data_IF_492610114781
#
_entry.id   IF_492610114781
#
_cell.length_a   1.000
_cell.length_b   1.000
_cell.length_c   1.000
_cell.angle_alpha   90.00
_cell.angle_beta   90.00
_cell.angle_gamma   90.00
#
_symmetry.space_group_name_H-M   'P 1'
#
loop_
_entity.id
_entity.type
_entity.pdbx_description
1 polymer ?
#
# COMPACT_ATOMS: atom_id res chain seq x y z
N UNK A 1 -40.39 -26.53 28.55
CA UNK A 1 -38.96 -26.92 28.10
C UNK A 1 -39.53 -26.54 26.49
N UNK A 2 -39.11 -25.32 25.97
CA UNK A 2 -39.54 -24.94 24.27
C UNK A 2 -38.36 -25.43 23.43
N UNK A 3 -39.12 -26.04 22.57
CA UNK A 3 -37.69 -27.18 22.02
C UNK A 3 -37.45 -25.66 20.82
N UNK A 4 -37.41 -24.74 20.51
CA UNK A 4 -36.31 -23.38 19.73
C UNK A 4 -35.70 -22.45 20.12
N UNK A 5 -34.66 -22.99 20.67
CA UNK A 5 -32.99 -22.30 21.13
C UNK A 5 -32.56 -23.06 19.71
N UNK A 6 -33.37 -22.56 18.22
CA UNK A 6 -32.18 -22.49 17.32
C UNK A 6 -30.86 -21.13 16.90
N UNK A 7 -30.03 -21.47 17.94
CA UNK A 7 -28.66 -20.62 17.53
C UNK A 7 -28.95 -20.00 16.06
N UNK A 8 -29.08 -18.67 16.43
CA UNK A 8 -29.00 -17.95 15.35
C UNK A 8 -26.94 -17.87 15.09
N UNK A 9 -26.55 -18.55 14.03
CA UNK A 9 -25.62 -17.88 13.73
C UNK A 9 -25.88 -16.56 13.75
N UNK A 10 -24.97 -15.92 14.46
CA UNK A 10 -24.59 -14.27 14.07
C UNK A 10 -23.85 -14.13 12.71
N UNK A 11 -24.55 -13.28 11.91
CA UNK A 11 -23.95 -13.05 10.84
C UNK A 11 -22.54 -12.22 10.46
N UNK A 12 -21.40 -12.72 11.08
CA UNK A 12 -20.02 -12.28 11.44
C UNK A 12 -19.83 -11.86 9.52
N UNK A 13 -20.12 -10.43 9.52
CA UNK A 13 -20.02 -9.74 8.32
C UNK A 13 -18.11 -10.15 8.42
N UNK A 14 -17.76 -10.38 7.76
CA UNK A 14 -16.23 -10.16 7.20
C UNK A 14 -15.54 -8.59 7.05
N UNK A 15 -14.66 -8.53 7.85
CA UNK A 15 -13.78 -7.57 7.44
C UNK A 15 -13.32 -6.89 6.44
N UNK A 16 -14.08 -5.59 5.38
CA UNK A 16 -13.22 -5.58 4.33
C UNK A 16 -11.73 -5.72 3.88
N UNK A 17 -10.90 -5.41 4.98
CA UNK A 17 -9.47 -5.43 4.77
C UNK A 17 -9.18 -7.10 4.63
N UNK A 18 -9.97 -8.25 5.32
CA UNK A 18 -10.04 -9.35 5.13
C UNK A 18 -10.12 -9.82 4.00
N UNK A 19 -11.62 -9.44 3.12
CA UNK A 19 -11.85 -9.71 1.67
C UNK A 19 -10.55 -9.53 0.47
N UNK A 20 -10.35 -8.46 0.98
CA UNK A 20 -9.28 -7.60 0.10
C UNK A 20 -7.74 -8.66 0.10
N UNK A 21 -7.59 -8.72 1.39
CA UNK A 21 -6.51 -9.55 1.87
C UNK A 21 -6.41 -11.31 0.52
N UNK A 22 -7.48 -11.65 1.09
CA UNK A 22 -7.78 -12.90 0.56
C UNK A 22 -7.64 -12.59 -1.05
N UNK A 23 -8.61 -12.00 -1.55
CA UNK A 23 -8.61 -11.74 -2.84
C UNK A 23 -7.09 -11.91 -3.88
N UNK A 24 -6.35 -10.94 -2.95
CA UNK A 24 -4.85 -10.82 -3.41
C UNK A 24 -3.67 -11.81 -3.05
N UNK A 25 -4.42 -12.83 -1.91
CA UNK A 25 -3.41 -13.87 -1.62
C UNK A 25 -3.78 -14.98 -3.18
N UNK A 26 -5.14 -15.29 -3.14
CA UNK A 26 -5.43 -16.14 -4.36
C UNK A 26 -5.25 -16.08 -5.35
N UNK A 27 -5.60 -14.37 -5.99
CA UNK A 27 -4.59 -14.10 -7.12
C UNK A 27 -3.32 -14.02 -7.40
N UNK A 28 -2.41 -13.97 -6.44
CA UNK A 28 -1.32 -14.18 -6.09
C UNK A 28 -0.88 -15.68 -6.54
N UNK A 29 -1.65 -16.50 -5.75
CA UNK A 29 -0.70 -18.05 -6.10
C UNK A 29 -1.60 -18.48 -6.92
N UNK A 30 -2.64 -18.23 -8.23
CA UNK A 30 -3.14 -18.36 -9.17
C UNK A 30 -2.03 -17.93 -10.53
N UNK A 31 -2.03 -16.90 -10.06
CA UNK A 31 -0.89 -16.05 -11.58
C UNK A 31 0.13 -16.78 -11.27
N UNK A 32 1.04 -17.17 -9.83
CA UNK A 32 1.72 -17.61 -9.89
C UNK A 32 1.98 -19.47 -10.59
N UNK A 33 0.99 -19.49 -10.36
CA UNK A 33 0.90 -21.22 -11.20
C UNK A 33 0.66 -21.09 -12.44
N UNK A 34 0.27 -20.22 -12.76
CA UNK A 34 -0.28 -19.91 -14.53
C UNK A 34 1.26 -19.45 -15.41
N UNK A 35 2.37 -18.69 -14.45
CA UNK A 35 4.09 -18.66 -15.01
C UNK A 35 4.23 -19.54 -15.22
N UNK A 36 3.81 -20.89 -14.48
CA UNK A 36 5.17 -21.52 -14.40
C UNK A 36 4.11 -23.16 -15.24
N UNK A 37 2.60 -23.25 -15.04
CA UNK A 37 2.05 -24.49 -15.52
C UNK A 37 2.31 -24.68 -16.95
N UNK A 38 2.86 -26.09 -18.30
CA UNK A 38 2.59 -26.14 -19.26
C UNK A 38 1.23 -26.89 -19.42
N UNK A 39 0.53 -27.17 -18.12
CA UNK A 39 -0.59 -28.13 -18.44
C UNK A 39 -1.90 -27.21 -18.62
N UNK A 40 -2.58 -27.59 -19.63
CA UNK A 40 -4.19 -27.38 -20.08
C UNK A 40 -5.05 -27.21 -19.06
N UNK A 41 -5.08 -27.62 -18.00
CA UNK A 41 -5.99 -28.88 -17.05
C UNK A 41 -5.65 -27.92 -16.03
N UNK A 42 -4.55 -27.44 -15.39
CA UNK A 42 -4.22 -26.86 -14.46
C UNK A 42 -4.07 -25.52 -14.88
N UNK A 43 -4.23 -25.46 -15.91
CA UNK A 43 -4.38 -23.60 -16.15
C UNK A 43 -5.55 -23.42 -16.05
N UNK A 44 -6.83 -24.02 -16.70
CA UNK A 44 -8.21 -23.56 -16.40
C UNK A 44 -8.72 -23.74 -14.91
N UNK A 45 -7.96 -24.45 -13.88
CA UNK A 45 -7.68 -24.73 -12.52
C UNK A 45 -6.79 -23.57 -11.94
N UNK A 46 -6.07 -22.33 -11.93
CA UNK A 46 -6.01 -21.11 -11.83
C UNK A 46 -6.67 -20.36 -12.44
N UNK A 47 -7.19 -20.51 -13.36
CA UNK A 47 -8.35 -19.27 -13.86
C UNK A 47 -9.25 -19.53 -13.10
N UNK A 48 -9.66 -20.23 -12.68
CA UNK A 48 -11.27 -20.65 -12.16
C UNK A 48 -11.23 -19.87 -10.47
N UNK A 49 -9.25 -19.88 -9.98
CA UNK A 49 -8.86 -19.03 -8.82
C UNK A 49 -8.76 -17.64 -9.07
N UNK A 50 -8.35 -17.32 -10.46
CA UNK A 50 -8.83 -15.30 -10.55
C UNK A 50 -10.52 -15.23 -10.36
N UNK A 51 -11.11 -15.91 -11.33
CA UNK A 51 -12.80 -15.66 -11.20
C UNK A 51 -13.27 -15.52 -9.67
N UNK A 52 -12.87 -16.50 -9.17
CA UNK A 52 -13.10 -16.88 -7.22
C UNK A 52 -12.36 -15.46 -6.81
N UNK A 53 -11.36 -14.95 -6.85
CA UNK A 53 -10.44 -14.25 -6.26
C UNK A 53 -10.97 -12.41 -6.58
N UNK A 54 -11.89 -12.49 -7.67
CA UNK A 54 -12.13 -10.87 -8.34
C UNK A 54 -13.38 -10.97 -7.79
N UNK A 55 -14.34 -12.08 -7.79
CA UNK A 55 -15.47 -12.00 -7.15
C UNK A 55 -15.40 -11.53 -5.70
N UNK A 56 -14.79 -12.15 -4.59
CA UNK A 56 -14.20 -11.93 -3.60
C UNK A 56 -14.33 -10.11 -3.31
N UNK A 57 -12.82 -9.44 -4.14
CA UNK A 57 -12.93 -8.40 -4.69
C UNK A 57 -14.24 -7.36 -4.85
N UNK A 58 -15.10 -7.68 -5.70
CA UNK A 58 -16.08 -7.40 -5.98
C UNK A 58 -17.28 -7.39 -4.58
N UNK A 59 -16.95 -8.26 -4.00
CA UNK A 59 -17.84 -8.12 -2.58
C UNK A 59 -17.44 -7.18 -1.69
N UNK A 60 -16.15 -6.98 -1.44
CA UNK A 60 -15.15 -6.03 -0.82
C UNK A 60 -15.44 -4.67 -1.10
N UNK A 61 -15.31 -4.58 -2.51
CA UNK A 61 -15.04 -2.78 -3.61
C UNK A 61 -16.79 -2.55 -4.04
N UNK A 62 -17.79 -3.28 -3.72
CA UNK A 62 -18.92 -3.44 -4.73
C UNK A 62 -18.80 -3.00 -5.81
N UNK A 63 -19.75 -3.61 -6.98
CA UNK A 63 -19.76 -3.93 -8.20
C UNK A 63 -19.44 -2.98 -8.98
N UNK A 64 -19.15 -1.68 -8.62
CA UNK A 64 -19.04 -0.77 -9.59
C UNK A 64 -20.15 -0.11 -10.71
N UNK A 65 -19.15 0.87 -11.50
CA UNK A 65 -20.59 1.18 -12.84
C UNK A 65 -20.48 0.45 -13.73
N UNK A 66 -18.85 -0.68 -14.22
CA UNK A 66 -19.14 -1.56 -14.68
C UNK A 66 -19.66 -3.20 -14.76
N UNK A 67 -20.48 -3.52 -15.87
CA UNK A 67 -21.59 -4.67 -15.35
C UNK A 67 -20.57 -6.15 -15.60
N UNK A 68 -19.28 -5.89 -16.20
CA UNK A 68 -18.16 -6.99 -16.28
C UNK A 68 -17.15 -6.35 -15.57
N UNK A 69 -17.27 -6.03 -14.34
CA UNK A 69 -16.57 -5.29 -13.23
C UNK A 69 -15.31 -6.32 -13.11
N UNK A 70 -16.47 -7.46 -12.55
CA UNK A 70 -15.01 -9.14 -12.02
C UNK A 70 -14.56 -9.58 -13.17
N UNK A 71 -14.68 -9.47 -14.65
CA UNK A 71 -13.89 -9.74 -15.99
C UNK A 71 -12.87 -8.97 -16.06
N UNK A 72 -13.05 -7.32 -16.04
CA UNK A 72 -12.17 -6.72 -16.03
C UNK A 72 -10.77 -7.07 -15.06
N UNK A 73 -11.07 -7.04 -14.22
CA UNK A 73 -10.14 -7.58 -12.86
C UNK A 73 -9.20 -8.67 -12.89
N UNK A 74 -10.22 -9.96 -13.42
CA UNK A 74 -9.25 -11.24 -14.27
C UNK A 74 -8.51 -10.73 -15.73
N UNK A 75 -8.84 -10.21 -15.97
CA UNK A 75 -7.90 -9.67 -17.48
C UNK A 75 -7.17 -9.19 -17.58
N UNK A 76 -6.83 -8.12 -15.99
CA UNK A 76 -5.71 -6.94 -15.44
C UNK A 76 -5.09 -7.91 -15.14
N UNK A 77 -5.34 -9.07 -14.37
CA UNK A 77 -4.47 -10.40 -13.35
C UNK A 77 -4.17 -10.61 -14.55
N UNK A 78 -4.24 -11.38 -15.68
CA UNK A 78 -3.91 -12.36 -16.32
C UNK A 78 -2.88 -11.09 -17.34
N UNK A 79 -2.78 -10.08 -18.04
CA UNK A 79 -2.08 -9.73 -18.35
C UNK A 79 -0.77 -9.41 -17.66
N UNK A 80 -1.39 -9.94 -16.37
CA UNK A 80 0.74 -9.43 -15.66
C UNK A 80 1.53 -11.14 -15.59
N UNK A 81 0.98 -11.71 -15.74
CA UNK A 81 1.20 -13.48 -16.18
C UNK A 81 2.41 -13.25 -17.19
N UNK A 82 3.42 -13.42 -16.76
CA UNK A 82 4.53 -13.35 -17.51
C UNK A 82 5.08 -15.26 -17.72
N UNK A 83 5.59 -15.44 -18.95
CA UNK A 83 5.85 -16.59 -19.30
C UNK A 83 7.41 -17.32 -19.46
N UNK A 84 7.72 -18.18 -18.58
CA UNK A 84 8.77 -18.60 -18.09
C UNK A 84 9.83 -17.81 -17.30
N UNK A 85 8.79 -16.68 -16.63
CA UNK A 85 9.76 -15.42 -15.69
C UNK A 85 9.67 -16.22 -14.51
N UNK A 86 10.14 -16.81 -13.41
CA UNK A 86 10.10 -17.21 -12.24
C UNK A 86 9.94 -16.38 -11.29
N UNK A 87 8.60 -15.95 -11.22
CA UNK A 87 7.81 -14.87 -10.65
C UNK A 87 7.11 -14.67 -9.54
N UNK A 88 7.51 -15.03 -8.32
CA UNK A 88 6.53 -14.69 -7.10
C UNK A 88 5.85 -13.57 -7.53
N UNK A 89 4.28 -13.93 -7.48
CA UNK A 89 3.66 -12.45 -7.52
C UNK A 89 3.82 -11.84 -5.68
N UNK A 90 4.74 -10.88 -5.49
CA UNK A 90 5.52 -9.92 -4.75
C UNK A 90 4.20 -8.62 -4.61
N UNK A 91 4.52 -7.95 -3.16
CA UNK A 91 3.96 -6.56 -2.99
C UNK A 91 4.93 -6.07 -3.78
N UNK A 92 4.33 -4.62 -4.77
CA UNK A 92 4.78 -3.31 -5.43
C UNK A 92 5.89 -2.90 -4.11
N UNK A 93 6.81 -1.89 -4.34
CA UNK A 93 7.58 -0.96 -3.55
C UNK A 93 7.33 0.43 -4.19
N UNK A 94 6.94 1.08 -2.77
CA UNK A 94 6.66 2.35 -3.24
C UNK A 94 7.92 2.82 -2.31
N UNK A 95 8.20 4.28 -2.14
CA UNK A 95 9.04 5.36 -1.44
C UNK A 95 8.00 6.17 -1.04
N UNK A 96 8.36 6.81 0.42
CA UNK A 96 8.21 7.77 0.95
C UNK A 96 9.02 8.73 1.38
N UNK A 97 9.10 9.91 1.12
CA UNK A 97 9.40 11.11 2.06
C UNK A 97 9.12 11.90 3.28
N UNK A 98 9.77 11.48 4.10
CA UNK A 98 9.50 12.40 5.16
C UNK A 98 10.37 13.65 5.48
N UNK A 99 10.36 14.87 4.95
CA UNK A 99 11.45 15.71 4.21
C UNK A 99 10.99 16.87 5.11
N UNK A 100 12.50 16.82 5.82
CA UNK A 100 12.40 18.09 7.51
C UNK A 100 13.24 18.81 6.77
N UNK A 101 12.79 19.95 7.54
CA UNK A 101 13.88 21.45 6.76
C UNK A 101 14.69 21.86 8.35
N UNK A 102 15.39 22.84 8.42
CA UNK A 102 16.26 23.34 9.83
C UNK A 102 15.18 24.12 10.36
N UNK A 103 13.64 24.29 10.47
CA UNK A 103 12.91 24.48 11.40
C UNK A 103 11.88 23.37 11.87
N UNK A 104 12.34 22.38 11.66
CA UNK A 104 11.93 20.96 12.16
C UNK A 104 10.46 21.16 11.43
N UNK A 105 10.10 21.61 10.22
CA UNK A 105 8.77 21.37 9.64
C UNK A 105 9.02 19.88 8.88
N UNK A 106 7.69 19.41 8.71
CA UNK A 106 7.85 18.44 7.68
C UNK A 106 7.25 18.71 6.41
N UNK A 107 7.87 18.27 5.12
CA UNK A 107 6.65 18.72 3.51
C UNK A 107 5.94 17.76 3.54
N UNK A 108 4.20 18.26 3.17
CA UNK A 108 3.49 17.64 2.57
C UNK A 108 2.76 18.20 1.42
N UNK A 109 2.12 17.42 0.80
CA UNK A 109 1.80 17.65 -0.99
C UNK A 109 0.36 17.02 -0.57
N UNK A 110 -0.96 18.15 -1.04
CA UNK A 110 -2.05 17.42 -1.51
C UNK A 110 -2.51 16.91 -3.01
N UNK A 111 -2.84 16.56 -2.51
CA UNK A 111 -2.97 14.85 -3.83
C UNK A 111 -4.26 15.70 -5.04
N UNK A 112 -3.67 16.06 -6.36
CA UNK A 112 -5.29 16.72 -7.23
C UNK A 112 -6.37 15.75 -7.12
N UNK A 113 -6.07 14.51 -7.38
CA UNK A 113 -7.37 13.64 -7.51
C UNK A 113 -8.06 13.73 -6.48
N UNK A 114 -7.74 13.34 -4.94
CA UNK A 114 -8.41 12.97 -3.94
C UNK A 114 -8.88 14.07 -2.71
N UNK A 115 -7.42 14.81 -2.84
CA UNK A 115 -7.28 16.33 -2.27
C UNK A 115 -6.70 16.00 -0.90
N UNK A 116 -5.99 14.50 -0.25
CA UNK A 116 -5.56 14.39 0.74
C UNK A 116 -4.01 14.34 0.64
N UNK A 117 -3.66 15.18 1.86
CA UNK A 117 -2.38 15.43 1.88
C UNK A 117 -1.85 14.22 2.70
N UNK A 118 -0.35 14.44 2.18
CA UNK A 118 0.26 13.24 2.59
C UNK A 118 2.12 13.56 2.48
N UNK A 119 3.20 12.89 2.66
CA UNK A 119 4.08 12.89 2.34
C UNK A 119 4.52 12.54 0.98
N UNK A 120 5.57 13.20 -0.12
CA UNK A 120 6.33 13.01 -1.26
C UNK A 120 6.25 11.39 -1.36
N UNK A 121 5.70 11.03 -2.49
CA UNK A 121 5.35 9.22 -2.60
C UNK A 121 5.72 8.88 -3.77
N UNK A 122 6.46 8.14 -4.49
CA UNK A 122 5.56 7.37 -6.09
C UNK A 122 6.32 5.64 -5.61
N UNK A 123 6.19 5.15 -7.29
CA UNK A 123 6.50 4.06 -7.04
C UNK A 123 7.89 3.80 -7.40
N UNK A 124 8.42 2.91 -7.04
CA UNK A 124 9.88 1.96 -7.26
C UNK A 124 10.20 1.75 -8.96
N UNK A 125 10.80 2.72 -9.36
CA UNK A 125 10.72 1.95 -10.75
C UNK A 125 11.88 1.39 -11.10
N UNK A 126 11.90 0.29 -11.96
CA UNK A 126 13.23 -0.67 -12.72
C UNK A 126 14.56 0.08 -12.81
N UNK A 127 15.69 -0.19 -12.20
CA UNK A 127 16.96 0.72 -12.77
C UNK A 127 17.40 1.87 -11.70
N UNK A 128 16.38 1.75 -10.80
CA UNK A 128 16.80 3.08 -9.59
C UNK A 128 16.43 2.34 -8.21
N UNK A 129 17.73 2.99 -7.93
CA UNK A 129 17.53 2.09 -6.28
C UNK A 129 16.20 3.11 -5.51
N UNK A 130 16.01 2.64 -4.14
CA UNK A 130 14.66 3.33 -3.48
C UNK A 130 14.96 4.58 -3.24
N UNK A 131 16.69 4.64 -2.72
CA UNK A 131 16.87 5.74 -2.02
C UNK A 131 16.95 6.73 -3.36
N UNK A 132 17.25 6.80 -4.36
CA UNK A 132 17.14 7.36 -6.08
C UNK A 132 15.66 8.12 -6.22
N UNK A 133 15.06 6.90 -5.92
CA UNK A 133 13.29 6.82 -6.62
C UNK A 133 12.69 8.23 -5.57
N UNK A 134 13.33 8.29 -4.07
CA UNK A 134 12.68 9.23 -2.82
C UNK A 134 13.28 10.72 -3.22
N UNK A 135 13.98 11.06 -4.02
CA UNK A 135 15.09 11.91 -4.45
C UNK A 135 14.29 12.45 -5.28
N UNK A 136 13.90 11.78 -6.40
CA UNK A 136 13.30 12.07 -7.60
C UNK A 136 11.57 12.32 -7.80
N UNK A 137 11.28 11.70 -6.54
CA UNK A 137 9.77 11.95 -6.40
C UNK A 137 9.49 13.30 -5.35
N UNK A 138 10.45 13.63 -4.65
CA UNK A 138 10.33 14.67 -3.96
C UNK A 138 10.88 16.05 -4.58
N UNK A 139 11.56 15.67 -5.33
CA UNK A 139 11.62 17.00 -6.62
C UNK A 139 10.26 17.41 -7.86
N UNK A 140 10.09 16.20 -8.07
CA UNK A 140 8.94 16.29 -9.00
C UNK A 140 7.51 16.84 -8.48
N UNK A 141 7.34 16.05 -7.12
CA UNK A 141 6.11 16.55 -6.86
C UNK A 141 6.27 18.01 -6.07
N UNK A 142 7.04 18.63 -5.34
CA UNK A 142 7.55 19.76 -4.67
C UNK A 142 8.28 21.04 -5.11
N UNK A 143 9.10 20.65 -5.82
CA UNK A 143 10.19 21.36 -6.24
C UNK A 143 11.61 22.01 -5.06
N UNK A 144 11.30 20.58 -4.24
CA UNK A 144 12.43 20.83 -3.19
C UNK A 144 13.70 19.41 -3.57
N UNK A 145 14.81 20.17 -3.27
CA UNK A 145 16.07 19.13 -3.42
C UNK A 145 15.95 18.60 -1.90
N UNK A 146 16.40 17.25 -1.95
CA UNK A 146 16.54 16.66 -0.51
C UNK A 146 17.20 15.40 -0.71
N UNK A 147 18.31 15.27 0.10
CA UNK A 147 18.89 14.61 0.79
C UNK A 147 18.75 13.16 1.82
N UNK A 148 18.48 11.89 0.96
CA UNK A 148 17.96 10.42 1.48
C UNK A 148 19.08 10.48 3.20
N UNK A 149 18.71 10.33 4.33
CA UNK A 149 19.48 10.66 5.57
C UNK A 149 19.51 8.46 6.13
N UNK A 150 18.17 8.66 5.97
CA UNK A 150 17.53 6.95 6.65
C UNK A 150 16.53 6.49 5.95
N UNK A 151 16.41 5.18 6.24
CA UNK A 151 14.81 4.71 6.10
C UNK A 151 14.17 4.79 7.88
N UNK A 152 13.10 4.92 7.82
CA UNK A 152 12.31 5.58 8.99
C UNK A 152 11.33 4.35 9.45
N UNK A 153 10.88 4.30 8.44
CA UNK A 153 9.64 2.86 8.20
C UNK A 153 9.33 1.82 7.08
N UNK A 154 8.65 0.63 7.38
CA UNK A 154 8.36 -0.12 6.05
C UNK A 154 7.16 -0.18 6.34
N UNK A 155 6.00 -0.05 5.84
CA UNK A 155 4.42 -0.40 5.86
C UNK A 155 3.94 -0.67 5.03
N UNK A 156 3.06 -1.48 5.73
CA UNK A 156 2.12 -2.43 4.63
C UNK A 156 0.64 -1.68 4.09
N UNK A 157 0.72 -1.54 2.72
CA UNK A 157 -0.01 -0.48 1.96
C UNK A 157 -1.15 -0.83 2.81
N UNK A 158 -1.85 -2.49 1.87
CA UNK A 158 -2.57 -3.30 2.44
C UNK A 158 -3.27 -3.24 3.45
N UNK A 159 -1.95 -3.45 3.99
CA UNK A 159 -3.00 -4.20 5.98
C UNK A 159 -3.11 -2.39 6.79
N UNK A 160 -2.60 -1.63 6.35
CA UNK A 160 -2.98 -0.22 6.40
C UNK A 160 -4.33 0.60 6.02
N UNK A 161 -4.81 0.08 4.70
CA UNK A 161 -5.71 0.13 4.13
C UNK A 161 -5.77 1.62 3.54
N UNK A 162 -4.39 2.03 2.88
CA UNK A 162 -3.57 3.27 2.53
C UNK A 162 -4.28 3.05 1.27
N UNK A 163 -3.93 1.54 0.42
CA UNK A 163 -4.52 1.20 -0.73
C UNK A 163 -5.00 0.03 -0.94
N UNK A 164 -5.52 -0.06 -2.06
CA UNK A 164 -5.91 -1.35 -2.30
C UNK A 164 -5.58 -2.74 -3.14
N UNK A 165 -3.75 -2.04 -3.76
CA UNK A 165 -2.94 -2.57 -4.12
C UNK A 165 -1.70 -3.59 -3.02
N UNK A 166 -1.49 -4.73 -3.29
CA UNK A 166 -0.62 -5.08 -2.03
C UNK A 166 1.19 -3.79 -2.38
N UNK A 167 0.98 -3.54 -1.70
CA UNK A 167 2.89 -3.00 -1.78
C UNK A 167 3.27 -2.76 -0.42
N UNK A 168 4.81 -2.58 -0.25
CA UNK A 168 5.30 -2.15 1.08
C UNK A 168 5.70 -0.50 0.34
N UNK A 169 5.62 0.14 1.48
CA UNK A 169 6.18 1.49 1.08
C UNK A 169 7.32 1.83 1.95
N UNK A 170 8.33 2.20 1.29
CA UNK A 170 9.71 2.20 2.22
C UNK A 170 9.73 4.30 2.40
N UNK A 171 9.31 4.45 3.87
CA UNK A 171 9.38 5.55 4.46
C UNK A 171 11.18 5.96 4.84
N UNK A 172 11.34 6.90 3.92
CA UNK A 172 12.89 7.54 3.90
C UNK A 172 12.49 8.71 5.16
N UNK A 173 13.44 8.86 5.74
CA UNK A 173 13.67 10.42 6.13
C UNK A 173 14.93 11.35 4.98
N UNK A 174 14.42 12.71 4.85
CA UNK A 174 15.46 13.39 4.57
C UNK A 174 15.58 14.67 5.00
N UNK A 175 16.53 14.82 4.51
CA UNK A 175 16.92 16.42 5.04
C UNK A 175 16.83 17.29 3.38
N UNK A 176 15.74 18.37 3.47
CA UNK A 176 15.69 19.88 2.74
C UNK A 176 17.23 20.20 2.60
N UNK A 177 17.71 20.36 0.92
CA UNK A 177 19.04 20.88 1.11
C UNK A 177 19.27 21.92 -0.05
N UNK A 178 17.71 22.19 -0.67
CA UNK A 178 17.64 23.45 -1.68
C UNK A 178 16.24 23.19 -2.49
N UNK A 179 16.00 23.93 -3.31
CA UNK A 179 14.63 24.55 -3.84
C UNK A 179 13.99 24.99 -3.63
N UNK A 180 12.92 25.39 -4.43
CA UNK A 180 12.00 26.40 -4.15
C UNK A 180 10.21 25.33 -4.36
N UNK A 181 9.57 26.13 -3.09
CA UNK A 181 8.20 24.67 -3.02
C UNK A 181 7.75 25.03 -4.82
N UNK A 182 7.20 24.10 -5.68
CA UNK A 182 6.63 24.27 -7.02
C UNK A 182 5.95 22.97 -7.03
N UNK A 183 4.58 22.77 -6.61
CA UNK A 183 3.64 21.69 -6.91
C UNK A 183 3.90 21.05 -8.50
N UNK A 184 4.10 20.16 -8.54
CA UNK A 184 3.23 19.62 -9.96
C UNK A 184 2.38 19.50 -10.60
N UNK A 185 2.23 20.12 -11.74
CA UNK A 185 0.98 21.02 -12.04
C UNK A 185 -0.01 19.85 -12.60
N UNK A 186 0.00 18.54 -12.42
CA UNK A 186 -1.22 17.60 -12.71
C UNK A 186 -1.11 16.76 -11.62
N UNK A 187 -0.66 16.27 -10.67
CA UNK A 187 -0.59 15.34 -9.54
C UNK A 187 -0.63 16.11 -8.28
N UNK A 188 -0.60 16.94 -8.30
CA UNK A 188 -0.57 17.97 -6.45
C UNK A 188 -1.13 19.65 -7.10
N UNK A 189 -2.07 19.52 -5.89
CA UNK A 189 -3.09 20.69 -6.02
C UNK A 189 -1.77 21.56 -5.12
N UNK A 190 -1.47 21.33 -3.94
CA UNK A 190 -1.02 22.25 -2.93
C UNK A 190 0.77 21.16 -2.82
N UNK A 191 0.99 22.43 -1.65
CA UNK A 191 2.42 21.60 -1.41
C UNK A 191 3.03 22.78 0.07
N UNK A 192 3.53 21.91 1.01
CA UNK A 192 3.64 23.41 1.91
C UNK A 192 4.56 22.95 3.34
N UNK A 193 5.05 23.74 3.97
CA UNK A 193 6.13 23.22 5.31
C UNK A 193 5.33 23.23 6.61
N UNK A 194 4.65 22.00 7.65
CA UNK A 194 4.01 21.84 8.36
C UNK A 194 5.05 21.57 9.93
N UNK A 195 4.24 22.47 10.81
CA UNK A 195 4.53 21.66 12.11
C UNK A 195 3.81 20.72 12.21
N UNK A 196 3.70 19.88 13.74
CA UNK A 196 3.01 19.02 14.34
C UNK A 196 1.84 19.42 14.44
N UNK A 197 1.47 20.60 15.23
CA UNK A 197 0.57 21.53 15.33
C UNK A 197 -0.29 22.11 14.59
N UNK A 198 0.58 22.56 12.92
CA UNK A 198 -0.42 22.98 11.90
C UNK A 198 -0.81 22.22 10.75
N UNK A 199 -0.91 20.47 10.61
CA UNK A 199 -0.72 19.64 10.05
C UNK A 199 -2.10 19.94 9.68
N UNK A 200 -2.25 19.45 7.74
CA UNK A 200 -3.37 19.82 7.37
C UNK A 200 -4.56 19.03 7.63
N UNK A 201 -5.62 18.79 7.20
CA UNK A 201 -6.82 17.68 7.01
C UNK A 201 -7.19 18.41 5.50
N UNK A 202 -7.81 17.25 5.15
CA UNK A 202 -7.52 15.43 5.75
C UNK A 202 -5.74 15.10 5.27
N UNK A 203 -5.24 14.44 6.21
CA UNK A 203 -3.83 13.90 5.94
C UNK A 203 -4.03 12.28 6.75
N UNK A 204 -3.26 11.49 5.29
CA UNK A 204 -2.96 9.94 4.88
C UNK A 204 -2.40 9.43 5.85
N UNK A 205 -3.07 8.68 6.90
CA UNK A 205 -2.11 7.78 7.75
C UNK A 205 -1.25 8.50 8.55
N UNK A 206 -1.67 9.65 9.38
CA UNK A 206 -0.70 10.57 10.27
C UNK A 206 -0.30 9.44 11.49
N UNK A 207 -1.78 9.26 12.48
CA UNK A 207 -1.72 8.43 13.25
C UNK A 207 -1.31 6.91 13.35
N UNK A 208 0.10 6.58 11.93
CA UNK A 208 0.90 5.74 11.96
C UNK A 208 2.60 6.38 12.01
N UNK A 209 2.24 7.05 11.45
CA UNK A 209 3.82 7.49 11.43
C UNK A 209 4.41 9.15 11.67
N UNK A 210 3.58 9.61 11.65
CA UNK A 210 3.51 10.89 12.30
C UNK A 210 4.30 11.42 13.94
N UNK A 211 4.23 10.46 14.70
CA UNK A 211 5.28 10.44 15.90
C UNK A 211 6.82 10.26 15.40
N UNK A 212 7.05 8.84 14.35
CA UNK A 212 8.05 8.08 14.11
C UNK A 212 8.68 9.79 12.94
N UNK A 213 8.28 10.04 12.35
CA UNK A 213 8.48 11.47 11.64
C UNK A 213 8.97 12.58 12.80
N UNK A 214 8.12 13.26 13.24
CA UNK A 214 8.75 14.51 13.68
C UNK A 214 9.42 14.11 14.88
N UNK A 215 10.00 12.98 15.54
CA UNK A 215 11.29 12.41 16.34
C UNK A 215 12.00 12.48 15.42
N UNK A 216 12.27 11.80 14.08
CA UNK A 216 13.17 11.49 13.74
C UNK A 216 13.65 13.51 13.17
N UNK A 217 12.99 14.18 12.65
CA UNK A 217 13.12 15.46 11.99
C UNK A 217 13.42 16.24 13.25
N UNK A 218 13.68 15.88 14.66
CA UNK A 218 13.70 16.97 15.81
C UNK A 218 15.02 16.18 16.30
N UNK A 219 15.54 15.34 15.69
CA UNK A 219 17.09 14.38 15.59
C UNK A 219 16.87 13.70 16.52
N UNK A 220 15.62 12.83 16.85
CA UNK A 220 15.88 11.92 18.01
C UNK A 220 16.28 10.15 17.00
N UNK A 221 16.68 9.57 17.69
CA UNK A 221 17.35 8.30 17.25
C UNK A 221 16.04 7.54 17.18
N UNK A 222 15.75 6.86 16.15
CA UNK A 222 14.76 5.82 16.26
C UNK A 222 14.88 4.57 15.46
N UNK A 223 14.34 3.20 16.01
CA UNK A 223 14.40 1.91 15.07
C UNK A 223 13.54 2.27 13.99
N UNK A 224 13.49 1.67 13.10
CA UNK A 224 13.30 1.29 11.85
C UNK A 224 11.38 1.17 12.44
N UNK A 225 10.26 1.69 11.75
CA UNK A 225 8.65 1.50 12.00
C UNK A 225 8.23 0.28 11.17
N UNK A 226 7.84 -0.56 11.83
CA UNK A 226 7.11 -2.12 10.69
C UNK A 226 6.06 -2.34 11.75
N UNK A 227 5.07 -2.95 10.74
CA UNK A 227 3.87 -3.58 11.49
C UNK A 227 4.16 -5.00 12.16
N UNK A 228 3.55 -4.97 13.23
CA UNK A 228 3.84 -5.90 13.96
C UNK A 228 3.40 -7.21 13.82
N UNK A 229 4.32 -8.01 14.23
CA UNK A 229 3.88 -9.68 13.41
C UNK A 229 2.41 -10.21 13.90
N UNK A 230 1.65 -10.22 13.22
CA UNK A 230 0.56 -11.51 13.50
C UNK A 230 0.63 -12.51 14.04
N UNK A 231 -0.45 -13.53 14.62
CA UNK A 231 -0.26 -14.96 14.73
C UNK A 231 -0.19 -15.08 13.27
N UNK A 232 0.90 -16.55 12.91
CA UNK A 232 0.80 -16.65 11.76
C UNK A 232 -0.26 -17.49 11.13
N UNK A 233 -1.20 -17.20 9.73
CA UNK A 233 -1.74 -18.37 9.68
C UNK A 233 -1.29 -19.41 9.59
N UNK A 234 -0.21 -19.10 8.43
CA UNK A 234 0.51 -20.99 8.60
C UNK A 234 1.04 -21.43 9.74
N UNK A 235 1.15 -21.18 11.18
CA UNK A 235 1.12 -22.21 12.05
C UNK A 235 -0.14 -22.62 12.82
N UNK A 236 -1.57 -22.49 12.04
CA UNK A 236 -2.49 -22.97 12.26
C UNK A 236 -3.17 -22.43 13.12
N UNK A 237 -4.37 -23.05 13.88
CA UNK A 237 -4.60 -22.41 15.42
C UNK A 237 -4.47 -23.27 16.37
N UNK A 238 -3.67 -22.42 17.07
CA UNK A 238 -2.93 -23.31 18.49
C UNK A 238 -3.67 -23.21 19.46
N UNK A 239 -5.35 -23.36 19.52
CA UNK A 239 -6.40 -23.82 20.02
C UNK A 239 -6.43 -25.75 19.84
N UNK A 240 -6.00 -26.03 18.56
CA UNK A 240 -6.44 -27.08 17.66
C UNK A 240 -4.74 -28.05 18.35
N UNK A 241 -3.62 -27.73 18.97
CA UNK A 241 -2.98 -28.63 19.29
C UNK A 241 -3.00 -28.49 20.22
#
# INVERSE_FOLDING_TARGET
MDPNENGRVEDREVPLKTLLRWSEALAAIARTGLGFTESLYERERFEEILKVAADIRVEAEGPGDDPDYAGGIVEEWMSLVGKGVPGYVTPKVAVGAAVGNDKGELLLIQRADSGIWLYPTGWCDVGYSAAEVVVKEVEEETGIQAEPVRLIAVLDGLRLGMTRVPLYSLLFYCRAVGGELKPHPLEVRDVGWFTRETLPYPLAGSERWGDQVFAVINGEQRDVLYDSVRQPTWRGDPSQT
#
